data_IF_378103201385
#
_entry.id   IF_378103201385
#
_cell.length_a   1.000
_cell.length_b   1.000
_cell.length_c   1.000
_cell.angle_alpha   90.00
_cell.angle_beta   90.00
_cell.angle_gamma   90.00
#
_symmetry.space_group_name_H-M   'P 1'
#
loop_
_entity.id
_entity.type
_entity.pdbx_description
1 polymer ?
#
# COMPACT_ATOMS: atom_id res chain seq x y z
N UNK A 1 -4.92 4.78 6.61
CA UNK A 1 -5.30 4.94 5.53
C UNK A 1 -6.75 4.69 5.22
N UNK A 2 -7.53 5.22 4.81
CA UNK A 2 -9.04 4.42 4.75
C UNK A 2 -8.62 3.46 3.17
N UNK A 3 -9.91 3.16 2.45
CA UNK A 3 -9.37 2.89 1.29
C UNK A 3 -9.63 3.74 0.14
N UNK A 4 -10.25 4.32 0.13
CA UNK A 4 -10.04 5.46 -0.70
C UNK A 4 -8.96 6.64 -0.87
N UNK A 5 -8.69 6.76 0.85
CA UNK A 5 -7.18 7.35 1.05
C UNK A 5 -6.31 6.61 0.35
N UNK A 6 -5.86 5.31 0.07
CA UNK A 6 -4.53 4.44 -0.60
C UNK A 6 -5.20 4.70 -2.12
N UNK A 7 -5.94 4.30 -2.47
CA UNK A 7 -6.83 4.70 -3.53
C UNK A 7 -6.13 5.88 -4.13
N UNK A 8 -6.24 7.41 -3.63
CA UNK A 8 -5.33 8.82 -4.27
C UNK A 8 -4.28 8.55 -4.01
N UNK A 9 -3.59 7.96 -2.62
CA UNK A 9 -2.28 8.09 -2.50
C UNK A 9 -1.49 7.40 -3.28
N UNK A 10 -1.74 6.50 -3.84
CA UNK A 10 -1.86 5.58 -5.20
C UNK A 10 -1.66 6.39 -6.74
N UNK A 11 -2.40 7.00 -7.03
CA UNK A 11 -2.75 8.00 -7.98
C UNK A 11 -1.64 9.53 -7.79
N UNK A 12 -1.44 9.69 -6.71
CA UNK A 12 -0.46 11.27 -6.51
C UNK A 12 1.00 10.37 -6.47
N UNK A 13 1.46 9.37 -6.22
CA UNK A 13 2.39 8.55 -6.21
C UNK A 13 2.62 8.81 -7.33
N UNK A 14 1.93 8.24 -8.65
CA UNK A 14 1.68 8.30 -9.50
C UNK A 14 2.33 9.19 -10.50
N UNK A 15 1.49 10.56 -10.06
CA UNK A 15 1.63 11.73 -10.77
C UNK A 15 2.70 12.21 -10.52
N UNK A 16 3.22 12.40 -9.10
CA UNK A 16 4.39 13.09 -8.60
C UNK A 16 5.68 12.64 -8.84
N UNK A 17 5.76 11.09 -9.20
CA UNK A 17 7.12 10.21 -9.88
C UNK A 17 7.20 10.26 -11.70
N UNK A 18 6.10 10.04 -11.69
CA UNK A 18 6.06 10.87 -13.36
C UNK A 18 6.69 12.43 -13.85
N UNK A 19 5.71 13.27 -12.80
CA UNK A 19 6.42 14.36 -12.99
C UNK A 19 7.76 15.29 -12.49
N UNK A 20 8.56 14.10 -11.53
CA UNK A 20 9.96 14.42 -10.43
C UNK A 20 10.92 13.75 -11.63
N UNK A 21 10.33 12.59 -12.32
CA UNK A 21 10.82 12.06 -13.56
C UNK A 21 11.42 12.78 -14.79
N UNK A 22 10.45 13.77 -15.59
CA UNK A 22 10.23 14.12 -16.63
C UNK A 22 11.55 15.48 -16.19
N UNK A 23 11.09 16.21 -15.19
CA UNK A 23 11.79 17.42 -14.53
C UNK A 23 12.93 16.73 -14.32
N UNK A 24 13.49 15.70 -13.83
CA UNK A 24 15.04 15.40 -13.32
C UNK A 24 15.46 15.20 -14.69
N UNK A 25 15.00 14.95 -15.56
CA UNK A 25 15.58 14.22 -16.80
C UNK A 25 15.68 15.65 -17.44
N UNK A 26 14.80 16.78 -17.26
CA UNK A 26 15.25 18.37 -18.06
C UNK A 26 16.73 19.19 -18.20
N UNK A 27 16.40 18.93 -16.47
CA UNK A 27 17.69 19.83 -15.28
C UNK A 27 18.95 18.63 -15.86
N UNK A 28 19.01 17.46 -15.69
CA UNK A 28 19.76 16.49 -15.96
C UNK A 28 20.33 17.16 -17.33
N UNK A 29 20.00 17.11 -18.34
CA UNK A 29 20.18 16.69 -19.84
C UNK A 29 20.69 18.62 -19.94
N UNK A 30 19.95 19.23 -19.54
CA UNK A 30 20.43 21.05 -19.82
C UNK A 30 21.82 21.58 -19.26
N UNK A 31 22.31 20.24 -17.84
CA UNK A 31 23.46 20.62 -17.58
C UNK A 31 24.38 19.51 -18.34
N UNK A 32 24.03 18.56 -18.69
CA UNK A 32 24.95 17.17 -18.70
C UNK A 32 25.38 16.33 -18.18
N UNK A 33 24.63 16.60 -16.60
CA UNK A 33 25.19 15.51 -15.57
C UNK A 33 24.49 14.64 -15.03
N UNK A 34 24.56 13.08 -15.00
CA UNK A 34 23.80 12.17 -14.26
C UNK A 34 23.80 11.94 -12.74
N UNK A 35 24.78 12.49 -12.25
CA UNK A 35 24.79 12.73 -10.92
C UNK A 35 23.72 13.54 -10.52
N UNK A 36 23.34 15.29 -11.41
CA UNK A 36 22.79 16.06 -11.12
C UNK A 36 21.04 15.51 -11.49
N UNK A 37 21.13 14.79 -12.62
CA UNK A 37 19.94 13.92 -12.72
C UNK A 37 18.91 12.92 -11.94
N UNK A 38 20.36 12.24 -10.98
CA UNK A 38 19.84 10.79 -10.23
C UNK A 38 19.44 12.03 -8.62
N UNK A 39 20.15 12.84 -8.32
CA UNK A 39 19.97 13.99 -7.18
C UNK A 39 18.58 14.51 -7.45
N UNK A 40 18.40 15.20 -8.41
CA UNK A 40 17.02 15.82 -9.06
C UNK A 40 15.79 14.91 -8.40
N UNK A 41 16.35 13.67 -9.35
CA UNK A 41 15.10 12.49 -9.13
C UNK A 41 14.92 11.70 -7.79
N UNK A 42 16.32 11.54 -6.94
CA UNK A 42 16.07 11.38 -5.65
C UNK A 42 15.73 11.92 -4.71
N UNK A 43 15.13 13.50 -5.28
CA UNK A 43 14.67 14.33 -3.72
C UNK A 43 12.60 14.14 -4.35
N UNK A 44 13.01 14.13 -5.36
CA UNK A 44 11.25 14.16 -6.16
C UNK A 44 10.72 12.82 -5.24
N UNK A 45 11.32 11.23 -5.41
CA UNK A 45 11.35 10.03 -5.00
C UNK A 45 10.81 10.44 -3.14
N UNK A 46 12.24 11.25 -2.48
CA UNK A 46 11.96 11.35 -1.11
C UNK A 46 10.67 12.32 -0.79
N UNK A 47 10.01 13.20 -1.33
CA UNK A 47 9.42 14.15 -1.20
C UNK A 47 8.09 12.96 -1.32
N UNK A 48 7.54 12.23 -2.57
CA UNK A 48 6.70 11.39 -2.81
C UNK A 48 6.54 10.47 -1.85
N UNK A 49 7.60 9.94 -1.15
CA UNK A 49 7.06 8.87 -0.05
C UNK A 49 6.66 10.02 1.09
N UNK A 50 7.37 11.00 1.69
CA UNK A 50 7.10 11.85 2.50
C UNK A 50 5.23 12.25 2.15
N UNK A 51 5.07 12.26 1.38
CA UNK A 51 3.18 12.54 1.07
C UNK A 51 2.82 10.95 1.05
N UNK A 52 3.05 10.36 0.36
CA UNK A 52 2.10 9.05 -0.15
C UNK A 52 1.98 8.05 0.95
N UNK A 53 3.25 7.73 1.79
CA UNK A 53 3.69 6.47 2.84
C UNK A 53 2.65 7.09 4.14
N UNK A 54 2.79 8.11 5.04
CA UNK A 54 2.54 8.38 6.03
C UNK A 54 0.94 8.43 6.29
N UNK A 55 0.48 8.18 7.21
CA UNK A 55 -1.38 7.94 7.00
C UNK A 55 -1.46 9.52 7.49
N UNK A 56 -1.59 10.24 6.89
CA UNK A 56 -2.23 11.68 6.97
C UNK A 56 -3.63 12.06 7.55
N UNK A 57 -3.82 12.56 8.31
CA UNK A 57 -5.51 12.74 8.25
C UNK A 57 -6.52 13.03 7.21
N UNK A 58 -5.79 13.88 5.96
CA UNK A 58 -6.36 14.17 5.00
C UNK A 58 -6.77 12.72 4.34
N UNK A 59 -5.81 12.00 4.27
CA UNK A 59 -6.39 10.11 3.70
C UNK A 59 -7.38 9.31 4.57
N UNK A 60 -7.69 9.76 5.70
CA UNK A 60 -8.74 9.09 6.73
C UNK A 60 -9.99 9.65 6.58
N UNK A 61 -10.47 10.88 5.81
CA UNK A 61 -12.30 11.11 5.41
C UNK A 61 -13.41 10.22 5.62
N UNK A 62 -13.19 9.22 5.08
CA UNK A 62 -14.23 8.40 5.14
C UNK A 62 -13.78 7.45 5.80
N UNK A 63 -14.91 7.06 7.08
CA UNK A 63 -14.95 5.97 8.20
C UNK A 63 -15.45 4.87 7.54
N UNK A 64 -15.00 3.69 7.34
CA UNK A 64 -15.16 2.54 7.09
C UNK A 64 -16.51 1.98 7.96
N UNK A 65 -18.05 1.55 7.32
CA UNK A 65 -18.76 1.08 7.67
C UNK A 65 -18.27 -0.25 8.05
N UNK A 66 -17.72 -1.08 8.60
CA UNK A 66 -17.68 -2.63 8.53
C UNK A 66 -19.28 -3.25 8.71
N UNK A 67 -19.06 -4.49 7.95
CA UNK A 67 -20.91 -4.74 7.86
C UNK A 67 -20.86 -5.14 9.62
N UNK A 68 -22.41 -5.68 9.58
CA UNK A 68 -22.11 -6.40 11.53
C UNK A 68 -21.87 -7.49 11.36
N UNK A 69 -21.41 -8.32 12.51
CA UNK A 69 -20.84 -9.41 12.71
C UNK A 69 -21.61 -10.58 11.94
N UNK A 70 -23.13 -10.07 12.42
CA UNK A 70 -24.34 -11.08 12.04
C UNK A 70 -24.86 -11.44 10.71
N UNK A 71 -24.47 -9.93 9.80
CA UNK A 71 -24.24 -10.62 8.43
C UNK A 71 -23.32 -10.85 7.81
N UNK A 72 -21.86 -10.79 8.46
CA UNK A 72 -21.05 -11.34 7.77
C UNK A 72 -21.11 -12.66 7.74
N UNK A 73 -21.49 -13.59 8.84
CA UNK A 73 -21.82 -14.73 9.67
C UNK A 73 -22.99 -15.15 7.95
N UNK A 74 -23.87 -14.46 7.52
CA UNK A 74 -24.82 -14.96 6.83
C UNK A 74 -23.96 -14.63 5.32
N UNK A 75 -23.36 -14.66 5.09
CA UNK A 75 -22.38 -14.58 3.87
C UNK A 75 -20.94 -15.17 4.12
N UNK A 76 -21.24 -16.35 4.22
CA UNK A 76 -19.63 -17.30 4.51
C UNK A 76 -18.67 -16.90 3.67
N UNK A 77 -17.59 -16.17 4.24
CA UNK A 77 -16.45 -16.31 3.08
C UNK A 77 -16.19 -17.18 2.43
N UNK A 78 -15.57 -17.29 0.99
CA UNK A 78 -14.96 -18.48 0.13
C UNK A 78 -14.33 -18.79 1.42
N UNK A 79 -14.34 -20.47 1.30
CA UNK A 79 -13.82 -20.95 2.15
C UNK A 79 -12.18 -21.01 1.40
N UNK A 80 -10.84 -20.40 2.19
CA UNK A 80 -9.89 -20.59 1.26
C UNK A 80 -9.44 -22.14 1.94
N UNK A 81 -9.94 -23.08 1.79
CA UNK A 81 -9.17 -24.25 1.88
C UNK A 81 -8.27 -24.70 2.71
N UNK A 82 -8.74 -24.81 3.92
CA UNK A 82 -7.66 -24.33 5.17
C UNK A 82 -7.19 -26.16 5.17
N UNK A 83 -7.51 -26.86 4.20
CA UNK A 83 -7.06 -28.10 4.09
C UNK A 83 -5.60 -28.31 4.13
N UNK A 84 -5.20 -27.11 3.39
CA UNK A 84 -3.43 -26.97 2.94
C UNK A 84 -2.75 -26.95 4.37
N UNK A 85 -3.47 -26.10 5.18
CA UNK A 85 -1.92 -25.97 6.48
C UNK A 85 -2.14 -26.25 7.88
N UNK A 86 -3.27 -27.07 7.81
CA UNK A 86 -3.02 -27.93 9.31
C UNK A 86 -3.44 -29.43 8.98
N UNK A 87 -2.56 -30.60 9.03
CA UNK A 87 -2.39 -31.95 9.77
C UNK A 87 -1.15 -32.45 9.43
N UNK A 88 -0.15 -32.76 10.34
CA UNK A 88 -0.36 -34.12 11.21
C UNK A 88 -0.32 -33.87 12.65
N UNK A 89 -1.52 -34.96 13.22
CA UNK A 89 -1.36 -36.27 13.85
C UNK A 89 -0.32 -35.69 15.51
N UNK A 90 -0.77 -35.94 16.45
CA UNK A 90 -0.92 -36.99 17.61
C UNK A 90 -1.80 -37.26 18.62
N UNK A 91 -1.92 -38.45 18.40
CA UNK A 91 -3.04 -39.22 19.97
C UNK A 91 -2.27 -38.92 21.11
N UNK A 92 -2.53 -38.72 21.88
CA UNK A 92 -3.03 -39.61 23.56
C UNK A 92 -3.71 -38.43 24.06
N UNK A 93 -4.32 -39.01 25.41
CA UNK A 93 -4.87 -40.20 26.02
C UNK A 93 -6.04 -39.58 27.18
N UNK A 94 -7.09 -40.67 26.98
CA UNK A 94 -7.79 -40.88 27.89
C UNK A 94 -7.82 -41.42 29.55
N UNK A 95 -8.04 -40.53 30.42
CA UNK A 95 -7.79 -41.23 31.99
C UNK A 95 -9.28 -40.49 32.49
N UNK A 96 -10.07 -41.13 32.53
CA UNK A 96 -10.85 -41.45 33.84
C UNK A 96 -11.13 -42.81 34.52
#
# INVERSE_FOLDING_TARGET
>A
MDWQGQKLANILMQIILVVSTITAFGIGYSIGSFQMMMFTYAGGVVLTALITVPNWQFFNHHHLKWLDPSEAERHPMPQLNDAAVAAPKKKATKIK
#
